data_IF_480524764030
#
_entry.id   IF_480524764030
#
_cell.length_a   1.000
_cell.length_b   1.000
_cell.length_c   1.000
_cell.angle_alpha   90.00
_cell.angle_beta   90.00
_cell.angle_gamma   90.00
#
_symmetry.space_group_name_H-M   'P 1'
#
loop_
_entity.id
_entity.type
_entity.pdbx_description
1 polymer ?
#
# COMPACT_ATOMS: atom_id res chain seq x y z
N UNK A 1 15.08 20.49 -6.36
CA UNK A 1 14.56 18.86 -6.56
C UNK A 1 13.06 18.56 -7.33
N UNK A 2 13.01 17.81 -8.04
CA UNK A 2 11.90 17.70 -9.08
C UNK A 2 10.75 17.23 -8.12
N UNK A 3 9.46 17.66 -8.39
CA UNK A 3 8.65 17.67 -7.53
C UNK A 3 7.70 16.38 -8.07
N UNK A 4 7.71 15.43 -7.43
CA UNK A 4 6.33 14.57 -7.59
C UNK A 4 5.38 14.08 -6.99
N UNK A 5 4.00 14.03 -7.26
CA UNK A 5 3.12 13.92 -6.76
C UNK A 5 2.30 12.51 -6.12
N UNK A 6 2.39 12.14 -5.41
CA UNK A 6 1.58 11.14 -4.78
C UNK A 6 0.18 11.43 -4.53
N UNK A 7 -0.98 10.20 -5.89
CA UNK A 7 -2.17 10.13 -5.33
C UNK A 7 -2.94 9.28 -4.49
N UNK A 8 -2.44 9.59 -3.53
CA UNK A 8 -2.45 9.61 -2.17
C UNK A 8 -3.63 10.12 -0.91
N UNK A 9 -4.10 10.49 0.07
CA UNK A 9 -4.57 11.09 0.89
C UNK A 9 -4.35 10.11 2.04
N UNK A 10 -3.47 8.94 2.33
CA UNK A 10 -3.29 7.79 3.25
C UNK A 10 -2.15 8.54 3.75
N UNK A 11 -2.06 9.05 5.23
CA UNK A 11 -0.78 9.62 5.89
C UNK A 11 0.30 8.63 6.43
N UNK A 12 -0.50 6.63 5.96
CA UNK A 12 0.86 5.89 6.36
C UNK A 12 1.45 5.69 5.39
N UNK A 13 0.87 5.71 4.14
CA UNK A 13 1.36 5.23 2.52
C UNK A 13 2.45 6.61 2.54
N UNK A 14 2.07 7.76 2.59
CA UNK A 14 2.75 9.42 2.40
C UNK A 14 4.07 8.91 3.00
N UNK A 15 4.04 8.79 4.09
CA UNK A 15 5.34 8.62 5.45
C UNK A 15 6.18 7.48 4.77
N UNK A 16 5.99 6.27 4.28
CA UNK A 16 6.76 5.37 3.80
C UNK A 16 7.15 5.94 2.46
N UNK A 17 5.77 5.98 1.36
CA UNK A 17 6.89 6.40 0.00
C UNK A 17 8.19 7.91 0.34
N UNK A 18 7.72 8.87 1.26
CA UNK A 18 8.25 9.78 1.40
C UNK A 18 9.45 9.35 2.06
N UNK A 19 9.67 8.93 3.05
CA UNK A 19 11.20 7.91 3.45
C UNK A 19 11.94 7.06 2.64
N UNK A 20 11.37 6.72 1.76
CA UNK A 20 11.99 5.68 0.33
C UNK A 20 12.74 6.39 -0.76
N UNK A 21 11.93 7.80 -1.10
CA UNK A 21 12.26 8.87 -1.97
C UNK A 21 13.20 9.70 -1.57
N UNK A 22 12.86 10.04 -0.39
CA UNK A 22 13.73 11.25 0.01
C UNK A 22 15.22 11.21 -0.31
N UNK A 23 16.14 9.73 -0.51
CA UNK A 23 17.82 9.86 -0.48
C UNK A 23 17.63 10.26 -2.38
N UNK A 24 16.53 10.37 -3.01
CA UNK A 24 16.88 10.68 -4.38
C UNK A 24 16.96 12.33 -5.01
N UNK A 25 16.69 12.61 -3.42
CA UNK A 25 16.15 14.02 -3.62
C UNK A 25 14.58 14.62 -4.36
N UNK A 26 13.87 13.84 -4.59
CA UNK A 26 12.52 13.81 -4.96
C UNK A 26 11.80 14.76 -3.68
N UNK A 27 11.31 15.77 -4.08
CA UNK A 27 10.17 16.48 -3.19
C UNK A 27 8.69 15.67 -3.42
N UNK A 28 8.31 14.75 -2.91
CA UNK A 28 7.09 13.78 -2.71
C UNK A 28 6.25 14.84 -2.25
N UNK A 29 5.27 14.98 -2.58
CA UNK A 29 3.54 15.93 -2.13
C UNK A 29 2.35 14.87 -2.41
N UNK A 30 1.97 15.00 -1.64
CA UNK A 30 0.24 14.44 -1.57
C UNK A 30 -0.61 15.28 -2.73
N UNK A 31 -1.46 14.33 -3.23
CA UNK A 31 -2.52 14.87 -4.29
C UNK A 31 -2.44 16.18 -4.10
N UNK A 32 -3.60 15.93 -2.39
CA UNK A 32 -4.19 17.12 -2.08
C UNK A 32 -3.48 18.27 -1.51
N UNK A 33 -1.77 18.32 -1.06
CA UNK A 33 -0.64 19.19 -1.01
C UNK A 33 -0.75 19.86 -2.38
N UNK A 34 -0.85 19.42 -3.47
CA UNK A 34 -0.56 19.47 -4.98
C UNK A 34 -1.84 20.33 -5.71
N UNK A 35 -2.95 20.14 -4.92
CA UNK A 35 -4.46 21.08 -5.20
C UNK A 35 -5.48 20.56 -6.11
N UNK A 36 -5.43 18.69 -5.79
CA UNK A 36 -6.07 18.05 -6.28
C UNK A 36 -6.79 17.31 -4.88
N UNK A 37 -8.12 17.77 -4.78
CA UNK A 37 -8.98 17.31 -3.68
C UNK A 37 -9.92 16.59 -4.01
N UNK A 38 -10.44 15.87 -5.31
CA UNK A 38 -11.04 15.08 -5.61
C UNK A 38 -10.78 13.20 -5.58
N UNK A 39 -11.66 12.82 -4.95
CA UNK A 39 -11.81 11.00 -4.72
C UNK A 39 -11.89 10.63 -6.32
N UNK A 40 -11.09 9.21 -6.21
CA UNK A 40 -11.05 8.91 -7.47
C UNK A 40 -11.71 7.65 -7.12
N UNK A 41 -12.86 7.19 -8.04
CA UNK A 41 -13.34 6.07 -7.34
C UNK A 41 -12.64 4.57 -8.33
N UNK A 42 -12.16 4.01 -6.91
CA UNK A 42 -11.35 2.39 -7.38
C UNK A 42 -12.66 1.70 -7.95
N UNK A 43 -12.91 1.30 -9.50
CA UNK A 43 -13.87 0.62 -10.22
C UNK A 43 -13.01 -0.74 -10.77
N UNK A 44 -11.56 -0.47 -10.73
CA UNK A 44 -10.56 -1.89 -11.21
C UNK A 44 -10.88 -3.04 -10.16
N UNK A 45 -10.77 -3.96 -10.87
CA UNK A 45 -10.41 -5.54 -9.87
C UNK A 45 -9.42 -6.24 -9.87
N UNK A 46 -8.18 -5.18 -10.38
CA UNK A 46 -7.15 -5.66 -9.84
C UNK A 46 -6.53 -4.65 -9.12
N UNK A 47 -5.02 -4.62 -8.51
CA UNK A 47 -4.33 -3.37 -8.01
C UNK A 47 -3.87 -2.35 -8.72
N UNK A 48 -3.11 -3.16 -10.07
CA UNK A 48 -2.60 -2.22 -10.97
C UNK A 48 -4.15 -1.14 -11.76
N UNK A 49 -5.05 -2.08 -11.93
CA UNK A 49 -6.03 -1.10 -12.78
C UNK A 49 -6.28 0.02 -11.47
N UNK A 50 -6.78 0.07 -10.29
CA UNK A 50 -6.63 1.34 -9.40
C UNK A 50 -5.53 2.32 -8.94
N UNK A 51 -4.35 1.59 -9.06
CA UNK A 51 -3.17 2.36 -8.95
C UNK A 51 -3.09 3.25 -10.68
N UNK A 52 -3.60 2.70 -11.80
CA UNK A 52 -3.49 3.24 -13.05
C UNK A 52 -4.91 4.49 -12.82
N UNK A 53 -5.82 4.29 -12.67
CA UNK A 53 -6.99 4.88 -12.13
C UNK A 53 -6.64 6.01 -11.63
N UNK A 54 -6.11 6.33 -10.31
CA UNK A 54 -5.32 7.23 -9.59
C UNK A 54 -4.49 8.03 -10.54
N UNK A 55 -3.72 7.08 -10.78
CA UNK A 55 -2.51 8.03 -11.04
C UNK A 55 -2.43 8.94 -12.48
N UNK A 56 -3.59 8.24 -13.48
CA UNK A 56 -4.29 9.04 -14.57
C UNK A 56 -4.87 10.44 -14.45
N UNK A 57 -5.85 10.30 -13.38
CA UNK A 57 -7.05 10.91 -12.77
C UNK A 57 -5.92 12.24 -12.19
N UNK A 58 -4.81 12.14 -11.21
CA UNK A 58 -4.53 13.20 -10.75
C UNK A 58 -3.66 13.72 -12.18
N UNK A 59 -2.68 13.13 -12.70
CA UNK A 59 -1.72 13.57 -13.50
C UNK A 59 -2.62 14.23 -14.79
N UNK A 60 -4.10 14.18 -15.56
CA UNK A 60 -4.80 14.74 -16.29
C UNK A 60 -5.13 15.79 -15.58
N UNK A 61 -5.21 15.76 -14.23
CA UNK A 61 -5.54 17.13 -13.67
C UNK A 61 -4.54 18.02 -13.19
N UNK A 62 -3.46 17.65 -12.90
CA UNK A 62 -1.88 18.27 -12.83
C UNK A 62 -1.35 18.90 -14.24
N UNK A 63 -1.23 17.72 -14.91
CA UNK A 63 0.06 17.53 -15.90
C UNK A 63 1.45 17.62 -15.73
N UNK A 64 1.35 16.59 -14.45
CA UNK A 64 2.99 16.44 -13.60
C UNK A 64 2.79 14.88 -13.46
N UNK A 65 4.18 14.54 -12.78
CA UNK A 65 4.29 13.08 -13.17
C UNK A 65 3.61 12.71 -11.51
N UNK A 66 3.07 11.34 -11.49
CA UNK A 66 2.64 11.05 -10.62
C UNK A 66 3.15 9.38 -10.51
N UNK A 67 2.60 8.97 -8.81
CA UNK A 67 2.86 7.85 -8.23
C UNK A 67 1.40 7.56 -7.57
N UNK A 68 1.02 6.70 -7.77
CA UNK A 68 -0.43 6.17 -7.23
C UNK A 68 0.47 4.67 -6.53
N UNK A 69 -0.30 4.20 -5.44
CA UNK A 69 0.08 3.13 -5.17
C UNK A 69 -1.35 2.22 -4.70
N UNK A 70 -1.90 1.41 -5.47
CA UNK A 70 -2.73 0.15 -4.92
C UNK A 70 -2.03 -1.08 -3.71
N UNK A 71 -2.89 -0.99 -3.01
CA UNK A 71 -2.42 -2.39 -2.20
C UNK A 71 -3.08 -2.83 -1.45
N UNK A 72 -3.01 -3.84 -1.14
CA UNK A 72 -3.99 -5.25 -0.02
C UNK A 72 -3.58 -6.06 0.32
N UNK A 73 -4.14 -7.14 1.63
CA UNK A 73 -4.20 -7.97 2.32
C UNK A 73 -4.42 -9.11 1.14
N UNK A 74 -4.16 -10.17 0.99
CA UNK A 74 -4.83 -11.68 0.40
C UNK A 74 -4.50 -12.45 1.50
N UNK A 75 -5.74 -13.08 1.95
CA UNK A 75 -5.85 -14.44 3.12
C UNK A 75 -6.43 -15.63 2.19
N UNK A 76 -5.05 -16.65 2.44
CA UNK A 76 -5.35 -17.88 1.54
C UNK A 76 -6.59 -18.56 1.91
N UNK A 77 -6.83 -18.68 3.09
CA UNK A 77 -7.94 -19.32 3.93
C UNK A 77 -9.21 -18.48 3.67
N UNK A 78 -9.01 -17.35 3.12
CA UNK A 78 -10.31 -16.27 2.59
C UNK A 78 -10.30 -16.26 0.96
N UNK A 79 -10.41 -17.33 0.50
CA UNK A 79 -10.04 -17.01 -0.93
C UNK A 79 -9.17 -16.11 -1.65
N UNK A 80 -8.33 -15.32 -0.96
CA UNK A 80 -7.89 -13.87 -1.53
C UNK A 80 -8.33 -12.80 -0.68
N UNK A 81 -9.62 -12.86 -0.48
CA UNK A 81 -9.68 -11.79 0.21
C UNK A 81 -8.98 -11.15 1.69
N UNK A 82 -9.01 -9.83 2.03
CA UNK A 82 -9.87 -8.84 1.52
C UNK A 82 -9.38 -8.33 -0.08
N UNK A 83 -8.12 -8.35 -0.50
CA UNK A 83 -7.69 -8.14 -1.59
C UNK A 83 -8.05 -6.88 -2.13
N UNK A 84 -8.38 -6.52 -3.29
CA UNK A 84 -8.67 -5.07 -3.56
C UNK A 84 -9.49 -3.95 -2.53
N UNK A 85 -10.40 -4.94 -1.98
CA UNK A 85 -11.32 -4.55 -0.53
C UNK A 85 -10.71 -4.38 0.74
N UNK A 86 -9.62 -4.08 0.72
CA UNK A 86 -8.73 -4.22 1.98
C UNK A 86 -9.15 -3.20 2.61
N UNK A 87 -9.23 -1.76 2.26
CA UNK A 87 -9.83 -0.57 3.27
C UNK A 87 -11.21 -0.31 3.51
N UNK A 88 -11.94 -1.22 2.71
CA UNK A 88 -13.15 -1.46 3.15
C UNK A 88 -13.70 -2.48 3.36
N UNK A 89 -12.86 -3.29 3.94
CA UNK A 89 -13.16 -5.02 4.35
C UNK A 89 -14.54 -4.94 5.32
N UNK A 90 -14.62 -3.81 6.05
CA UNK A 90 -14.80 -3.82 7.51
C UNK A 90 -16.05 -2.64 7.54
N UNK A 91 -15.99 -1.91 6.31
CA UNK A 91 -17.08 -0.88 5.76
C UNK A 91 -16.10 0.27 5.63
N UNK A 92 -16.97 1.26 4.96
CA UNK A 92 -16.08 2.47 4.59
C UNK A 92 -15.61 3.43 5.55
N UNK A 93 -16.20 3.26 6.35
CA UNK A 93 -15.70 4.20 7.69
C UNK A 93 -14.90 3.16 8.95
N UNK A 94 -14.49 2.35 8.86
CA UNK A 94 -14.03 1.21 9.73
C UNK A 94 -12.33 1.72 9.96
N UNK A 95 -12.54 1.31 11.34
CA UNK A 95 -10.98 2.03 11.90
C UNK A 95 -10.48 0.83 11.66
N UNK A 96 -8.70 0.87 11.47
CA UNK A 96 -7.98 -0.67 11.07
C UNK A 96 -7.97 -1.22 12.79
N UNK A 97 -8.36 -1.17 13.75
CA UNK A 97 -8.74 -1.89 14.63
C UNK A 97 -9.73 -2.78 14.38
N UNK A 98 -11.39 -2.35 13.66
CA UNK A 98 -12.44 -3.18 13.36
C UNK A 98 -12.14 -3.83 12.12
N UNK A 99 -11.94 -3.77 11.24
CA UNK A 99 -10.34 -4.52 10.52
C UNK A 99 -10.15 -5.99 10.55
N UNK A 100 -8.89 -5.14 11.44
CA UNK A 100 -8.40 -6.49 12.30
C UNK A 100 -9.31 -7.17 12.95
N UNK A 101 -10.18 -6.57 13.78
CA UNK A 101 -11.03 -7.58 14.31
C UNK A 101 -11.97 -8.30 13.76
N UNK A 102 -12.43 -7.75 12.58
CA UNK A 102 -13.35 -8.80 11.82
C UNK A 102 -12.54 -9.75 11.06
N UNK A 103 -11.06 -9.27 10.41
CA UNK A 103 -10.48 -10.46 9.85
C UNK A 103 -9.87 -11.61 11.12
N UNK A 104 -9.72 -11.34 12.22
CA UNK A 104 -9.08 -12.29 13.18
C UNK A 104 -10.98 -13.29 13.18
N UNK A 105 -11.85 -12.50 13.50
CA UNK A 105 -13.16 -12.87 13.89
C UNK A 105 -13.79 -14.41 12.59
N UNK A 106 -13.53 -14.25 11.20
CA UNK A 106 -13.56 -15.13 10.31
C UNK A 106 -12.56 -15.97 10.18
N UNK A 107 -11.13 -15.91 10.59
CA UNK A 107 -10.15 -17.23 10.95
C UNK A 107 -10.30 -17.65 11.86
N UNK A 108 -11.33 -17.42 13.23
CA UNK A 108 -11.11 -17.68 14.56
C UNK A 108 -11.20 -19.37 14.73
N UNK A 109 -11.82 -19.83 13.85
CA UNK A 109 -11.32 -22.01 13.42
C UNK A 109 -10.86 -21.84 12.68
N UNK A 110 -9.54 -21.21 12.00
CA UNK A 110 -8.81 -21.40 10.88
C UNK A 110 -7.45 -21.71 11.63
N UNK A 111 -6.66 -23.07 11.52
CA UNK A 111 -5.78 -23.52 12.60
C UNK A 111 -4.75 -22.62 11.78
N UNK A 112 -3.31 -22.48 12.41
CA UNK A 112 -2.32 -21.50 12.43
C UNK A 112 -1.47 -22.66 10.69
N UNK A 113 -1.58 -23.42 10.58
CA UNK A 113 -0.64 -23.86 9.04
C UNK A 113 -1.97 -23.01 8.08
N UNK A 114 -2.99 -22.99 8.12
CA UNK A 114 -4.00 -22.55 7.46
C UNK A 114 -3.92 -21.35 7.23
N UNK A 115 -3.50 -19.88 7.86
CA UNK A 115 -3.24 -18.63 8.38
C UNK A 115 -2.63 -17.93 7.12
N UNK A 116 -1.68 -18.77 6.62
CA UNK A 116 -1.20 -17.90 5.39
C UNK A 116 -1.75 -16.73 4.44
N UNK A 117 -1.28 -15.97 4.01
CA UNK A 117 -1.48 -14.19 4.19
C UNK A 117 -0.34 -13.75 3.41
N UNK A 118 -0.63 -12.83 2.22
CA UNK A 118 0.52 -11.93 1.71
C UNK A 118 -0.06 -10.41 1.63
N UNK A 119 0.70 -9.45 1.66
CA UNK A 119 0.52 -8.37 1.47
C UNK A 119 0.91 -7.88 -0.52
N UNK A 120 -0.04 -7.39 -0.99
CA UNK A 120 0.58 -7.29 -2.24
C UNK A 120 0.31 -5.26 -2.49
N UNK A 121 1.46 -4.85 -2.99
CA UNK A 121 1.59 -3.62 -3.74
C UNK A 121 1.69 -3.24 -4.94
N UNK A 122 0.82 -2.21 -5.84
CA UNK A 122 1.28 -2.25 -7.35
C UNK A 122 1.64 -0.84 -7.29
N UNK A 123 2.38 -0.01 -7.91
CA UNK A 123 2.52 0.95 -7.80
C UNK A 123 2.37 1.69 -9.62
N UNK A 124 1.59 2.59 -9.51
CA UNK A 124 1.59 2.99 -11.18
C UNK A 124 2.64 4.32 -11.06
N UNK A 125 3.45 4.64 -12.14
CA UNK A 125 4.31 6.01 -12.11
C UNK A 125 4.07 6.33 -13.28
N UNK A 126 3.29 7.65 -13.49
CA UNK A 126 2.86 8.19 -15.01
C UNK A 126 3.99 9.83 -15.00
N UNK A 127 4.43 9.85 -15.80
CA UNK A 127 5.72 10.75 -15.93
C UNK A 127 5.22 12.04 -17.30
N UNK A 128 5.67 13.12 -16.62
CA UNK A 128 5.21 14.13 -17.34
C UNK A 128 4.15 14.21 -18.63
N UNK A 129 4.79 13.29 -19.36
CA UNK A 129 4.30 13.10 -20.96
C UNK A 129 2.92 12.11 -20.87
N UNK A 130 2.96 11.70 -19.54
CA UNK A 130 1.49 10.59 -19.52
C UNK A 130 2.10 9.10 -19.77
N UNK A 131 2.80 9.13 -20.09
CA UNK A 131 3.66 7.52 -19.92
C UNK A 131 3.83 6.89 -18.80
N UNK A 132 3.17 5.56 -18.67
CA UNK A 132 3.17 4.73 -17.38
C UNK A 132 3.74 3.45 -17.03
N UNK A 133 4.05 3.30 -16.28
CA UNK A 133 5.06 2.12 -15.81
C UNK A 133 4.56 1.44 -14.72
N UNK A 134 4.78 0.33 -14.47
CA UNK A 134 4.17 -0.62 -13.18
C UNK A 134 5.34 -1.35 -12.17
N UNK A 135 5.20 -0.96 -11.21
CA UNK A 135 5.98 -2.04 -10.37
C UNK A 135 5.53 -2.37 -9.22
N UNK A 136 5.91 -3.63 -9.02
CA UNK A 136 5.07 -4.31 -7.53
C UNK A 136 5.88 -4.71 -6.79
N UNK A 137 5.23 -5.34 -6.13
CA UNK A 137 5.80 -5.86 -4.62
C UNK A 137 5.10 -6.74 -3.65
N UNK A 138 5.43 -8.03 -3.18
CA UNK A 138 4.43 -8.72 -1.81
C UNK A 138 5.63 -9.01 -0.89
N UNK A 139 4.78 -8.93 0.35
CA UNK A 139 5.27 -9.37 1.70
C UNK A 139 4.38 -10.53 1.93
N UNK A 140 5.12 -11.97 1.87
CA UNK A 140 4.50 -13.13 2.71
C UNK A 140 4.82 -13.42 4.35
N UNK A 141 3.25 -13.72 4.55
CA UNK A 141 3.57 -13.76 6.26
C UNK A 141 2.43 -14.46 6.09
N UNK A 142 1.88 -14.34 7.92
CA UNK A 142 0.86 -15.46 8.19
C UNK A 142 -0.06 -14.18 9.07
N UNK A 143 -1.44 -14.40 9.32
CA UNK A 143 -2.00 -13.94 10.13
C UNK A 143 -2.19 -14.52 11.55
N UNK A 144 -1.78 -13.96 12.61
CA UNK A 144 -1.59 -14.10 13.74
C UNK A 144 -3.07 -13.96 14.46
N UNK A 145 -3.23 -14.84 15.70
CA UNK A 145 -4.45 -15.01 16.55
C UNK A 145 -4.95 -13.28 17.05
N UNK A 146 -3.94 -12.87 17.70
CA UNK A 146 -4.17 -11.35 18.39
C UNK A 146 -3.46 -10.04 18.02
N UNK A 147 -4.34 -9.23 17.88
CA UNK A 147 -3.41 -7.87 17.41
C UNK A 147 -2.04 -7.69 18.43
N UNK A 148 -0.84 -7.09 18.10
CA UNK A 148 0.17 -7.14 18.71
C UNK A 148 1.11 -5.71 18.24
N UNK A 149 1.96 -4.89 18.92
CA UNK A 149 2.54 -3.26 18.47
C UNK A 149 1.34 -2.65 18.15
N UNK A 150 2.26 -1.55 17.85
CA UNK A 150 1.55 0.05 17.82
C UNK A 150 1.97 0.87 16.48
N UNK A 151 3.22 0.18 15.58
CA UNK A 151 3.51 0.93 14.59
C UNK A 151 2.60 0.45 13.48
N UNK A 152 2.79 1.15 12.34
CA UNK A 152 2.40 1.10 11.15
C UNK A 152 0.75 1.54 10.90
N UNK A 153 -0.35 0.98 9.93
CA UNK A 153 -1.74 1.20 9.82
C UNK A 153 -1.98 -0.35 9.27
N UNK A 154 -3.01 -0.06 9.11
CA UNK A 154 -4.16 -1.28 8.49
C UNK A 154 -3.87 -2.47 8.97
N UNK A 155 -3.64 -3.43 8.56
CA UNK A 155 -3.77 -5.23 9.18
C UNK A 155 -2.02 -5.35 10.05
N UNK A 156 -1.57 -3.98 9.91
CA UNK A 156 -0.05 -4.47 10.50
C UNK A 156 0.04 -5.28 11.80
N UNK A 157 -1.15 -4.38 13.22
CA UNK A 157 -1.00 -5.55 14.26
C UNK A 157 -1.12 -7.15 14.23
N UNK A 158 -1.49 -7.80 12.90
CA UNK A 158 -2.44 -8.81 12.55
C UNK A 158 -1.61 -9.46 11.97
N UNK A 159 -0.76 -9.11 11.22
CA UNK A 159 0.02 -9.56 10.13
C UNK A 159 1.63 -9.99 10.78
N UNK A 160 2.37 -11.31 10.64
CA UNK A 160 3.39 -11.56 11.19
C UNK A 160 4.17 -11.89 10.02
N UNK A 161 5.51 -11.75 9.80
CA UNK A 161 6.74 -11.41 9.46
C UNK A 161 7.36 -12.89 9.96
N UNK A 162 8.02 -14.18 10.01
CA UNK A 162 8.64 -15.14 11.17
C UNK A 162 7.62 -14.45 12.52
N UNK A 163 8.10 -14.87 13.46
CA UNK A 163 7.43 -14.26 14.76
C UNK A 163 6.74 -12.27 15.61
N UNK A 164 7.32 -11.79 14.96
CA UNK A 164 7.17 -10.53 14.76
C UNK A 164 5.54 -10.14 14.29
N UNK A 165 4.62 -8.93 14.06
CA UNK A 165 3.89 -9.18 13.40
C UNK A 165 4.74 -7.11 12.52
N UNK A 166 4.05 -6.83 12.20
CA UNK A 166 4.62 -5.41 10.88
C UNK A 166 4.19 -4.70 11.88
N UNK A 167 3.70 -4.26 13.04
CA UNK A 167 3.43 -3.58 13.40
C UNK A 167 4.28 -3.18 14.90
N UNK A 168 4.94 -4.33 15.56
CA UNK A 168 5.96 -4.70 16.55
C UNK A 168 7.67 -4.17 15.48
N UNK A 169 7.40 -4.06 14.84
CA UNK A 169 8.99 -3.24 13.41
C UNK A 169 8.50 -1.99 13.32
N UNK A 170 10.07 -1.68 13.64
CA UNK A 170 10.38 0.04 13.31
C UNK A 170 9.97 0.61 11.78
N UNK A 171 9.74 1.47 11.60
CA UNK A 171 9.72 1.95 10.15
C UNK A 171 10.29 1.52 9.07
N UNK A 172 11.36 1.77 9.54
CA UNK A 172 13.24 1.33 8.92
C UNK A 172 13.51 -0.65 8.74
N UNK A 173 12.83 -1.15 9.85
CA UNK A 173 12.80 -2.65 9.49
C UNK A 173 11.80 -3.06 8.61
N UNK A 174 10.56 -2.35 9.12
CA UNK A 174 9.10 -2.56 8.33
C UNK A 174 9.51 -2.33 6.49
N UNK A 175 10.34 -0.97 6.12
CA UNK A 175 10.29 -0.76 4.85
C UNK A 175 11.39 -1.96 4.01
N UNK A 176 12.41 -2.21 4.91
CA UNK A 176 13.24 -3.24 4.19
C UNK A 176 12.40 -4.16 3.89
N UNK A 177 11.29 -5.19 4.15
CA UNK A 177 10.84 -6.32 4.05
C UNK A 177 9.30 -6.18 3.30
N UNK A 178 8.81 -4.50 3.13
CA UNK A 178 7.65 -4.74 3.11
C UNK A 178 7.25 -4.87 1.49
N UNK A 179 5.79 -5.06 0.88
CA UNK A 179 5.36 -5.45 -0.27
C UNK A 179 5.80 -3.44 -0.97
N UNK A 180 5.53 -2.56 -0.01
CA UNK A 180 5.45 -0.95 -0.76
C UNK A 180 6.80 -1.20 -1.03
N UNK A 181 7.84 -1.23 0.39
CA UNK A 181 8.95 -0.88 0.10
C UNK A 181 9.77 -2.18 -0.95
N UNK A 182 9.61 -3.22 -1.57
CA UNK A 182 9.89 -3.79 -2.67
C UNK A 182 9.76 -3.48 -3.75
N UNK A 183 8.08 -2.79 -4.47
CA UNK A 183 7.63 -1.77 -5.04
C UNK A 183 9.03 -0.19 -5.43
N UNK A 184 8.57 0.46 -4.05
CA UNK A 184 9.93 1.46 -4.62
C UNK A 184 11.10 1.29 -4.86
N UNK A 185 11.67 -0.03 -4.26
CA UNK A 185 12.52 -0.42 -4.44
C UNK A 185 13.20 -0.66 -6.26
N UNK A 186 12.00 -1.35 -7.09
CA UNK A 186 12.14 -1.29 -8.42
C UNK A 186 11.79 0.15 -8.79
N UNK A 187 11.02 1.45 -8.36
CA UNK A 187 10.79 2.41 -8.72
C UNK A 187 12.54 2.97 -9.22
N UNK A 188 12.63 3.10 -7.61
CA UNK A 188 14.10 3.09 -7.44
C UNK A 188 14.79 3.43 -8.92
N UNK A 189 15.40 1.62 -8.64
CA UNK A 189 16.41 1.77 -9.76
C UNK A 189 15.80 1.64 -11.19
N UNK A 190 14.40 1.99 -11.49
CA UNK A 190 14.32 2.60 -13.21
C UNK A 190 14.38 3.94 -13.05
N UNK A 191 14.23 4.80 -11.64
CA UNK A 191 14.69 6.30 -11.37
C UNK A 191 16.07 6.66 -12.12
N UNK A 192 16.94 5.63 -11.82
CA UNK A 192 18.65 5.29 -11.85
C UNK A 192 19.15 5.39 -13.48
N UNK A 193 18.35 4.80 -14.20
CA UNK A 193 18.17 4.30 -15.57
C UNK A 193 17.71 5.49 -16.34
N UNK A 194 16.97 6.62 -16.07
CA UNK A 194 16.76 7.17 -16.81
C UNK A 194 18.30 9.39 -16.68
#
# INVERSE_FOLDING_TARGET
MKKIVIASNNAGKLREIRAILAPFGLDAVSQKEAGFDAEVEETGTTFAENAALKAHAVHEALHCAVIADDSGLLVDALDGAPGVYSHRFAGENATDAQRCEKLLELLKDTPAEKRTARFQCVLCYVNAAGEEQFFSGVCEGVIGTSPRGENGFGYDPVFCVGEQTMAEMTDAEKNQISHRGKALEQLEDFFKTL
#
